data_IF_531187039675
#
_entry.id   IF_531187039675
#
_cell.length_a   1.000
_cell.length_b   1.000
_cell.length_c   1.000
_cell.angle_alpha   90.00
_cell.angle_beta   90.00
_cell.angle_gamma   90.00
#
_symmetry.space_group_name_H-M   'P 1'
#
loop_
_entity.id
_entity.type
_entity.pdbx_description
1 polymer ?
#
# COMPACT_ATOMS: atom_id res chain seq x y z
N UNK A 1 14.43 -68.09 -45.18
CA UNK A 1 14.74 -67.08 -44.72
C UNK A 1 13.85 -65.90 -44.24
N UNK A 2 13.61 -65.52 -43.23
CA UNK A 2 13.27 -64.48 -42.81
C UNK A 2 13.00 -63.00 -43.06
N UNK A 3 11.25 -62.69 -42.74
CA UNK A 3 10.99 -61.24 -43.28
C UNK A 3 11.17 -60.76 -42.08
N UNK A 4 11.40 -59.26 -42.20
CA UNK A 4 12.60 -58.34 -41.51
C UNK A 4 10.96 -57.45 -40.86
N UNK A 5 11.17 -57.37 -39.24
CA UNK A 5 10.11 -56.50 -38.84
C UNK A 5 10.05 -55.25 -39.46
N UNK A 6 8.82 -54.42 -39.96
CA UNK A 6 8.99 -52.62 -40.12
C UNK A 6 8.76 -52.10 -38.38
N UNK A 7 9.78 -51.20 -38.74
CA UNK A 7 9.92 -50.67 -37.88
C UNK A 7 8.34 -49.21 -37.39
N UNK A 8 8.20 -49.24 -36.15
CA UNK A 8 6.76 -48.63 -35.78
C UNK A 8 7.58 -46.99 -35.66
N UNK A 9 6.82 -45.99 -36.24
CA UNK A 9 7.29 -44.72 -36.29
C UNK A 9 7.07 -44.05 -34.82
N UNK A 10 8.31 -43.88 -33.54
CA UNK A 10 8.56 -43.37 -32.91
C UNK A 10 7.46 -41.89 -32.84
N UNK A 11 6.35 -41.75 -31.73
CA UNK A 11 5.42 -40.55 -31.41
C UNK A 11 6.13 -40.24 -30.42
N UNK A 12 6.81 -38.53 -31.18
CA UNK A 12 7.34 -37.93 -30.09
C UNK A 12 6.07 -37.41 -28.93
N UNK A 13 5.94 -38.09 -28.27
CA UNK A 13 4.89 -36.93 -26.79
C UNK A 13 5.79 -35.39 -26.78
N UNK A 14 4.73 -35.33 -27.43
CA UNK A 14 5.08 -33.71 -27.01
C UNK A 14 4.57 -33.45 -25.26
N UNK A 15 5.75 -32.24 -25.11
CA UNK A 15 5.75 -32.70 -23.19
C UNK A 15 4.51 -32.33 -22.49
N UNK A 16 3.96 -32.92 -21.86
CA UNK A 16 2.60 -32.62 -20.98
C UNK A 16 2.43 -30.87 -21.17
N UNK A 17 1.16 -30.35 -21.50
CA UNK A 17 1.25 -28.99 -21.46
C UNK A 17 0.87 -28.50 -20.33
N UNK A 18 1.64 -27.81 -19.35
CA UNK A 18 1.91 -27.37 -18.09
C UNK A 18 0.37 -26.38 -17.99
N UNK A 19 -0.30 -26.57 -17.00
CA UNK A 19 -1.32 -25.87 -16.57
C UNK A 19 -0.96 -24.49 -16.27
N UNK A 20 -1.62 -23.91 -17.23
CA UNK A 20 -2.02 -22.61 -17.08
C UNK A 20 -1.56 -21.76 -15.91
N UNK A 21 -1.06 -20.57 -15.90
CA UNK A 21 -0.85 -19.68 -14.49
C UNK A 21 -1.83 -18.50 -14.77
N UNK A 22 -2.95 -18.10 -14.53
CA UNK A 22 -3.24 -16.71 -14.40
C UNK A 22 -2.97 -16.09 -12.96
N UNK A 23 -2.16 -14.76 -13.15
CA UNK A 23 -2.27 -13.79 -12.17
C UNK A 23 -3.07 -12.94 -12.29
N UNK A 24 -3.63 -12.36 -11.16
CA UNK A 24 -4.59 -10.76 -10.73
C UNK A 24 -3.93 -9.83 -9.63
N UNK A 25 -3.70 -9.01 -10.13
CA UNK A 25 -2.84 -8.20 -9.18
C UNK A 25 -3.73 -6.63 -9.35
N UNK A 26 -4.07 -5.75 -8.45
CA UNK A 26 -5.52 -5.02 -8.70
C UNK A 26 -5.57 -4.56 -7.24
N UNK A 27 -5.79 -3.21 -7.45
CA UNK A 27 -6.52 -2.31 -6.02
C UNK A 27 -7.70 -2.88 -5.49
N UNK A 28 -7.36 -3.44 -4.75
CA UNK A 28 -9.07 -4.54 -3.93
C UNK A 28 -9.99 -3.45 -3.46
N UNK A 29 -10.09 -2.49 -3.64
CA UNK A 29 -11.49 -1.50 -3.53
C UNK A 29 -12.01 -1.35 -4.77
N UNK A 30 -11.86 -1.99 -6.20
CA UNK A 30 -12.17 -1.86 -7.16
C UNK A 30 -13.14 -2.94 -8.13
N UNK A 31 -14.31 -3.00 -8.27
CA UNK A 31 -14.79 -3.67 -8.82
C UNK A 31 -14.65 -4.72 -9.42
N UNK A 32 -13.37 -3.81 -10.78
CA UNK A 32 -12.84 -4.61 -11.94
C UNK A 32 -11.86 -5.41 -11.31
N UNK A 33 -11.61 -5.26 -9.74
CA UNK A 33 -10.68 -6.69 -9.24
C UNK A 33 -11.27 -7.65 -9.00
N UNK A 34 -12.12 -7.42 -8.40
CA UNK A 34 -12.98 -8.54 -8.31
C UNK A 34 -13.64 -9.44 -9.14
N UNK A 35 -13.83 -8.48 -10.72
CA UNK A 35 -14.36 -9.14 -11.90
C UNK A 35 -13.03 -9.77 -12.29
N UNK A 36 -12.21 -9.30 -12.50
CA UNK A 36 -10.60 -10.45 -12.75
C UNK A 36 -10.71 -11.69 -11.92
N UNK A 37 -10.47 -11.22 -10.63
CA UNK A 37 -10.93 -12.49 -9.40
C UNK A 37 -11.64 -13.54 -9.63
N UNK A 38 -12.64 -13.23 -9.89
CA UNK A 38 -13.71 -14.31 -10.45
C UNK A 38 -13.58 -15.27 -11.79
N UNK A 39 -13.00 -14.47 -12.37
CA UNK A 39 -13.17 -15.26 -14.25
C UNK A 39 -11.79 -16.00 -13.61
N UNK A 40 -10.50 -15.45 -12.90
CA UNK A 40 -9.78 -16.33 -13.01
C UNK A 40 -9.89 -17.40 -12.01
N UNK A 41 -10.84 -17.56 -10.98
CA UNK A 41 -11.03 -18.50 -10.17
C UNK A 41 -12.27 -19.55 -10.71
N UNK A 42 -13.11 -18.63 -11.96
CA UNK A 42 -14.04 -19.51 -12.34
C UNK A 42 -12.90 -20.70 -13.42
N UNK A 43 -11.91 -20.22 -14.45
CA UNK A 43 -11.24 -20.80 -14.69
C UNK A 43 -10.84 -22.35 -14.42
N UNK A 44 -9.94 -21.83 -13.46
CA UNK A 44 -9.36 -22.94 -12.16
C UNK A 44 -10.28 -23.78 -11.63
N UNK A 45 -11.99 -23.68 -11.57
CA UNK A 45 -12.73 -24.55 -10.88
C UNK A 45 -13.56 -25.30 -12.01
N UNK A 46 -13.58 -24.66 -13.21
CA UNK A 46 -14.24 -25.69 -14.70
C UNK A 46 -12.95 -26.57 -15.14
N UNK A 47 -11.81 -26.10 -15.22
CA UNK A 47 -10.72 -27.02 -15.75
C UNK A 47 -9.40 -27.08 -14.79
N UNK A 48 -10.04 -27.33 -14.02
CA UNK A 48 -8.95 -27.71 -12.67
C UNK A 48 -7.68 -28.17 -12.94
N UNK A 49 -7.42 -29.19 -13.79
CA UNK A 49 -6.23 -30.16 -14.85
C UNK A 49 -5.27 -28.81 -15.73
N UNK A 50 -6.10 -27.78 -16.08
CA UNK A 50 -5.90 -27.02 -17.18
C UNK A 50 -4.77 -25.93 -16.62
N UNK A 51 -6.02 -25.24 -15.61
CA UNK A 51 -4.88 -23.77 -14.41
C UNK A 51 -4.03 -24.68 -13.49
N UNK A 52 -3.52 -24.24 -13.05
CA UNK A 52 -2.71 -23.78 -11.30
C UNK A 52 -3.99 -22.83 -10.71
N UNK A 53 -4.22 -22.85 -9.68
CA UNK A 53 -4.39 -21.86 -8.44
C UNK A 53 -4.20 -20.46 -8.84
N UNK A 54 -5.20 -19.75 -8.89
CA UNK A 54 -4.90 -18.39 -9.25
C UNK A 54 -4.04 -17.48 -8.69
N UNK A 55 -2.89 -16.72 -9.09
CA UNK A 55 -2.63 -15.84 -8.16
C UNK A 55 -3.03 -14.32 -7.90
N UNK A 56 -3.87 -14.53 -6.73
CA UNK A 56 -4.67 -13.18 -6.23
C UNK A 56 -3.87 -12.24 -5.90
N UNK A 57 -3.35 -11.11 -6.20
CA UNK A 57 -2.44 -10.38 -5.52
C UNK A 57 -3.56 -8.57 -5.16
N UNK A 58 -4.06 -8.61 -3.89
CA UNK A 58 -5.00 -7.54 -3.76
C UNK A 58 -3.65 -6.55 -3.47
N UNK A 59 -3.91 -4.96 -3.56
CA UNK A 59 -3.03 -4.14 -3.41
C UNK A 59 -4.14 -2.65 -2.97
N UNK A 60 -3.99 -2.21 -2.01
CA UNK A 60 -4.17 -1.19 -1.54
C UNK A 60 -3.72 0.40 -2.70
N UNK A 61 -4.50 1.65 -2.26
CA UNK A 61 -4.25 2.46 -3.69
C UNK A 61 -2.79 2.97 -3.22
N UNK A 62 -2.04 3.00 -2.38
CA UNK A 62 -0.27 3.55 -2.55
C UNK A 62 0.39 2.45 -3.08
N UNK A 63 0.18 0.91 -2.86
CA UNK A 63 0.93 0.18 -3.68
C UNK A 63 0.75 -0.32 -4.55
N UNK A 64 -0.58 -0.15 -5.33
CA UNK A 64 -1.00 0.53 -6.88
C UNK A 64 -0.19 0.80 -7.79
N UNK A 65 -0.16 2.06 -7.06
CA UNK A 65 0.41 3.23 -7.79
C UNK A 65 1.80 3.01 -8.51
N UNK A 66 2.63 2.41 -7.00
CA UNK A 66 3.45 2.03 -6.88
C UNK A 66 4.29 0.82 -8.26
N UNK A 67 3.54 -0.14 -7.53
CA UNK A 67 3.03 -1.31 -8.78
C UNK A 67 3.22 -1.23 -10.23
N UNK A 68 1.85 -0.22 -10.14
CA UNK A 68 1.80 0.19 -11.67
C UNK A 68 2.96 1.03 -12.54
N UNK A 69 3.56 2.19 -11.58
CA UNK A 69 4.88 2.67 -12.06
C UNK A 69 6.24 1.89 -12.60
N UNK A 70 6.17 0.92 -11.42
CA UNK A 70 7.10 0.18 -12.05
C UNK A 70 6.80 -1.57 -13.20
N UNK A 71 5.83 -1.52 -13.11
CA UNK A 71 5.40 -1.96 -14.37
C UNK A 71 5.37 -1.09 -15.98
N UNK A 72 4.85 -0.24 -15.64
CA UNK A 72 5.66 0.68 -16.90
C UNK A 72 6.86 1.19 -17.08
N UNK A 73 7.62 0.52 -16.33
CA UNK A 73 9.30 0.89 -16.41
C UNK A 73 9.25 -0.50 -16.77
N UNK A 74 8.89 -1.66 -16.78
CA UNK A 74 9.52 -2.86 -17.09
C UNK A 74 9.32 -2.86 -18.40
N UNK A 75 7.27 -2.28 -18.89
CA UNK A 75 6.96 -2.91 -19.91
C UNK A 75 6.98 -2.03 -21.43
N UNK A 76 8.20 -1.03 -20.74
CA UNK A 76 8.84 -0.18 -21.70
C UNK A 76 7.96 0.37 -22.97
N UNK A 77 6.88 1.78 -22.48
CA UNK A 77 6.18 2.48 -23.05
C UNK A 77 4.82 1.60 -24.22
N UNK A 78 4.96 0.31 -24.01
CA UNK A 78 3.72 -0.05 -24.29
C UNK A 78 2.06 0.17 -23.55
N UNK A 79 2.20 0.79 -22.54
CA UNK A 79 1.37 0.98 -21.36
C UNK A 79 1.40 2.26 -20.87
N UNK A 80 1.58 3.03 -21.55
CA UNK A 80 1.39 4.81 -21.37
C UNK A 80 0.05 4.84 -20.54
N UNK A 81 -1.08 4.58 -21.13
CA UNK A 81 -2.38 4.76 -21.35
C UNK A 81 -2.77 3.48 -20.32
N UNK A 82 -2.13 3.31 -19.65
CA UNK A 82 -2.60 2.07 -18.59
C UNK A 82 -3.49 2.69 -17.63
N UNK A 83 -5.57 2.68 -17.91
CA UNK A 83 -5.99 3.39 -16.78
C UNK A 83 -7.24 2.21 -16.11
N UNK A 84 -6.83 1.29 -15.88
CA UNK A 84 -7.59 0.32 -15.14
C UNK A 84 -6.58 0.53 -13.88
N UNK A 85 -7.54 -0.49 -12.85
CA UNK A 85 -7.18 -0.54 -11.71
C UNK A 85 -6.97 -2.12 -11.09
N UNK A 86 -6.73 -3.04 -12.23
CA UNK A 86 -6.46 -4.47 -11.86
C UNK A 86 -5.58 -4.77 -13.57
N UNK A 87 -4.54 -5.09 -13.36
CA UNK A 87 -3.88 -6.19 -14.43
C UNK A 87 -4.00 -7.61 -14.44
N UNK A 88 -4.45 -8.09 -15.66
CA UNK A 88 -4.47 -9.33 -15.38
C UNK A 88 -3.16 -10.05 -16.64
N UNK A 89 -2.58 -11.46 -15.98
CA UNK A 89 -1.42 -11.82 -16.32
C UNK A 89 -2.04 -13.27 -16.94
N UNK A 90 -1.13 -14.07 -18.09
CA UNK A 90 -1.03 -15.80 -18.17
C UNK A 90 0.13 -16.20 -18.47
N UNK A 91 0.53 -17.13 -17.67
CA UNK A 91 2.02 -17.30 -17.77
C UNK A 91 2.89 -16.55 -17.70
N UNK A 92 3.02 -15.49 -16.90
CA UNK A 92 3.76 -14.12 -16.86
C UNK A 92 3.58 -13.16 -17.89
N UNK A 93 2.55 -13.14 -18.96
CA UNK A 93 2.30 -12.22 -20.00
C UNK A 93 1.53 -11.35 -19.42
N UNK A 94 1.29 -10.08 -19.79
CA UNK A 94 0.42 -9.13 -19.80
C UNK A 94 -0.89 -9.90 -20.69
N UNK A 95 -1.64 -9.99 -20.08
CA UNK A 95 -3.18 -10.01 -20.89
C UNK A 95 -3.82 -9.17 -21.55
N UNK A 96 -3.81 -8.14 -20.10
CA UNK A 96 -4.93 -6.58 -20.19
C UNK A 96 -5.17 -6.52 -18.61
N UNK A 97 -6.73 -5.80 -18.88
CA UNK A 97 -7.55 -5.46 -18.03
C UNK A 97 -8.39 -6.95 -17.41
N UNK A 98 -9.18 -6.67 -16.49
CA UNK A 98 -10.68 -7.45 -16.04
C UNK A 98 -11.51 -7.88 -17.06
N UNK A 99 -11.75 -7.27 -18.22
CA UNK A 99 -12.34 -7.12 -19.51
C UNK A 99 -11.93 -7.96 -19.88
N UNK A 100 -10.52 -7.67 -20.80
CA UNK A 100 -9.54 -8.81 -21.43
C UNK A 100 -9.16 -9.78 -21.01
N UNK A 101 -9.34 -9.95 -19.39
CA UNK A 101 -9.38 -11.65 -19.06
C UNK A 101 -10.90 -12.13 -19.04
N UNK A 102 -12.03 -11.45 -19.08
CA UNK A 102 -13.40 -12.43 -19.35
C UNK A 102 -13.53 -12.86 -20.98
N UNK A 103 -13.30 -11.58 -21.71
CA UNK A 103 -12.69 -11.86 -23.30
C UNK A 103 -11.91 -13.14 -23.72
N UNK A 104 -10.81 -12.98 -23.39
CA UNK A 104 -10.05 -14.32 -23.22
C UNK A 104 -10.71 -15.69 -22.58
N UNK A 105 -11.32 -15.54 -21.39
CA UNK A 105 -11.73 -16.72 -20.72
C UNK A 105 -13.50 -17.04 -21.61
N UNK A 106 -14.06 -16.31 -22.07
CA UNK A 106 -15.45 -16.95 -23.09
C UNK A 106 -14.42 -17.25 -24.09
N UNK A 107 -13.56 -16.56 -25.02
CA UNK A 107 -13.26 -17.30 -26.45
C UNK A 107 -12.48 -18.44 -26.37
N UNK A 108 -11.65 -18.40 -25.26
CA UNK A 108 -10.60 -19.72 -25.10
C UNK A 108 -10.93 -20.95 -24.58
N UNK A 109 -11.64 -20.68 -23.64
CA UNK A 109 -12.69 -21.74 -22.47
C UNK A 109 -14.01 -21.09 -22.05
N UNK A 110 -14.85 -20.55 -23.54
CA UNK A 110 -16.27 -20.79 -22.62
C UNK A 110 -16.56 -20.75 -21.76
N UNK A 111 -15.72 -19.41 -20.89
CA UNK A 111 -16.20 -19.20 -19.53
C UNK A 111 -17.24 -18.51 -19.88
N UNK A 112 -18.41 -18.05 -19.01
CA UNK A 112 -19.36 -16.76 -19.29
C UNK A 112 -19.38 -16.76 -17.91
N UNK A 113 -19.04 -15.57 -17.23
CA UNK A 113 -19.73 -15.34 -15.63
C UNK A 113 -20.72 -14.24 -15.79
N UNK A 114 -21.50 -14.56 -15.65
CA UNK A 114 -22.68 -13.57 -15.56
C UNK A 114 -23.30 -13.15 -14.68
N UNK A 115 -22.58 -12.47 -14.03
CA UNK A 115 -22.71 -11.68 -12.42
C UNK A 115 -23.34 -10.83 -12.66
N UNK A 116 -24.27 -9.85 -12.40
CA UNK A 116 -24.79 -8.52 -12.25
C UNK A 116 -23.62 -7.60 -11.49
N UNK A 117 -23.50 -5.99 -12.46
CA UNK A 117 -22.64 -5.15 -11.78
C UNK A 117 -22.66 -5.19 -10.37
N UNK A 118 -23.75 -4.83 -9.64
CA UNK A 118 -23.86 -4.47 -8.45
C UNK A 118 -23.42 -6.01 -7.63
N UNK A 119 -23.99 -7.23 -7.92
CA UNK A 119 -22.98 -8.17 -7.30
C UNK A 119 -21.59 -7.79 -7.30
N UNK A 120 -21.10 -7.49 -7.96
CA UNK A 120 -19.01 -7.39 -8.27
C UNK A 120 -19.38 -6.02 -7.13
N UNK A 121 -19.92 -5.02 -7.04
CA UNK A 121 -19.61 -4.34 -6.35
C UNK A 121 -20.16 -4.33 -4.70
N UNK A 122 -21.19 -5.45 -4.41
CA UNK A 122 -21.78 -5.97 -3.14
C UNK A 122 -20.54 -6.35 -2.86
N UNK A 123 -19.67 -7.59 -3.48
CA UNK A 123 -18.48 -7.99 -3.12
C UNK A 123 -17.04 -7.54 -3.25
N UNK A 124 -17.37 -6.65 -3.72
CA UNK A 124 -16.01 -5.54 -3.56
C UNK A 124 -15.82 -5.18 -1.95
N UNK A 125 -17.43 -4.83 -1.49
CA UNK A 125 -17.63 -3.71 -0.13
C UNK A 125 -16.98 -4.79 0.79
N UNK A 126 -17.43 -6.53 0.65
CA UNK A 126 -17.50 -7.64 1.90
C UNK A 126 -15.88 -7.76 1.55
N UNK A 127 -15.55 -7.86 0.57
CA UNK A 127 -13.81 -8.38 0.57
C UNK A 127 -13.35 -7.00 1.03
N UNK A 128 -12.82 -5.62 0.97
CA UNK A 128 -12.72 -4.45 1.43
C UNK A 128 -12.47 -4.61 2.80
N UNK A 129 -14.02 -5.04 3.63
CA UNK A 129 -14.13 -4.57 4.99
C UNK A 129 -13.76 -6.20 5.55
N UNK A 130 -13.29 -7.10 4.50
CA UNK A 130 -12.52 -8.31 5.28
C UNK A 130 -11.29 -7.92 5.47
N UNK A 131 -10.61 -7.74 4.18
CA UNK A 131 -9.38 -7.57 4.11
C UNK A 131 -8.72 -6.56 5.60
N UNK A 132 -9.67 -5.35 5.47
CA UNK A 132 -9.38 -4.80 7.07
C UNK A 132 -9.41 -5.21 7.71
N UNK A 133 -9.98 -6.16 8.32
CA UNK A 133 -10.55 -6.35 9.56
C UNK A 133 -9.71 -7.79 9.67
N UNK A 134 -9.27 -8.35 8.80
CA UNK A 134 -8.43 -9.42 9.27
C UNK A 134 -7.15 -9.27 9.01
N UNK A 135 -6.43 -8.11 8.92
CA UNK A 135 -4.75 -7.21 9.36
C UNK A 135 -4.86 -6.77 10.79
N UNK A 136 -5.85 -7.33 11.91
CA UNK A 136 -5.92 -6.90 13.47
C UNK A 136 -4.85 -5.51 13.30
N UNK A 137 -5.09 -4.14 12.29
CA UNK A 137 -3.92 -3.38 12.80
C UNK A 137 -5.30 -1.93 12.69
N UNK A 138 -4.89 -0.74 13.05
CA UNK A 138 -5.35 0.38 13.15
C UNK A 138 -5.05 1.15 12.03
N UNK A 139 -5.87 1.95 11.61
CA UNK A 139 -6.43 2.75 10.30
C UNK A 139 -6.32 4.20 11.02
N UNK A 140 -5.77 5.19 10.30
CA UNK A 140 -5.68 6.51 10.54
C UNK A 140 -5.45 7.52 9.65
N UNK A 141 -6.00 8.79 9.87
CA UNK A 141 -6.05 9.25 8.82
C UNK A 141 -5.25 10.65 9.03
N UNK A 142 -4.39 11.62 8.56
CA UNK A 142 -4.38 13.30 8.67
C UNK A 142 -4.82 13.60 7.26
N UNK A 143 -5.56 14.77 7.38
CA UNK A 143 -5.80 15.70 6.30
C UNK A 143 -5.45 17.40 6.63
N UNK A 144 -4.63 17.00 4.97
CA UNK A 144 -3.01 17.97 4.97
C UNK A 144 -3.96 19.56 4.47
N UNK A 145 -3.16 20.71 4.95
CA UNK A 145 -3.15 21.86 3.97
C UNK A 145 -1.92 22.26 3.69
N UNK A 146 -2.08 22.86 2.30
CA UNK A 146 -0.94 23.47 2.05
C UNK A 146 -1.26 25.45 2.42
N UNK A 147 -0.65 25.77 2.80
CA UNK A 147 -1.17 27.03 3.56
C UNK A 147 -2.71 27.25 3.80
N UNK A 148 -3.49 27.91 3.17
CA UNK A 148 -4.89 27.83 3.07
C UNK A 148 -5.62 26.66 2.47
N UNK A 149 -4.75 25.91 1.53
CA UNK A 149 -5.76 25.00 0.86
C UNK A 149 -5.62 23.35 1.41
N UNK A 150 -6.76 22.96 1.40
CA UNK A 150 -6.83 21.23 1.70
C UNK A 150 -6.25 20.56 0.29
N UNK A 151 -5.42 19.79 0.40
CA UNK A 151 -4.59 18.77 -1.08
C UNK A 151 -5.35 17.64 -0.70
N UNK A 152 -5.49 17.46 0.42
CA UNK A 152 -6.48 15.88 0.47
C UNK A 152 -6.27 15.27 1.75
N UNK A 153 -6.21 13.43 2.22
CA UNK A 153 -5.99 12.56 2.78
C UNK A 153 -4.64 11.81 2.79
N UNK A 154 -3.67 11.97 3.82
CA UNK A 154 -2.97 10.28 4.06
C UNK A 154 -3.53 10.04 4.94
N UNK A 155 -3.73 8.37 4.90
CA UNK A 155 -4.04 7.06 5.04
C UNK A 155 -3.10 6.28 4.96
N UNK A 156 -3.18 6.18 6.75
CA UNK A 156 -1.55 5.00 7.48
C UNK A 156 -2.68 3.98 8.13
N UNK A 157 -1.96 2.63 7.48
CA UNK A 157 -2.03 1.31 8.72
C UNK A 157 -0.67 1.68 9.55
N UNK A 158 -1.24 1.09 10.60
CA UNK A 158 -0.29 0.79 11.74
C UNK A 158 -0.33 -1.07 12.12
N UNK A 159 1.06 -1.09 12.19
CA UNK A 159 1.77 -2.08 12.70
C UNK A 159 1.64 -2.94 13.91
N UNK A 160 0.67 -2.52 14.50
CA UNK A 160 -0.05 -2.78 15.85
C UNK A 160 0.68 -4.16 16.51
N UNK A 161 0.63 -5.27 15.75
CA UNK A 161 1.18 -6.37 16.05
C UNK A 161 2.61 -6.71 16.22
N UNK A 162 3.52 -5.48 16.01
CA UNK A 162 4.86 -5.59 15.92
C UNK A 162 5.10 -4.27 16.13
N UNK A 163 4.59 -3.22 16.65
CA UNK A 163 4.98 -2.23 17.48
C UNK A 163 3.60 -1.76 17.80
N UNK A 164 2.76 -2.34 18.65
CA UNK A 164 1.85 -1.84 19.93
C UNK A 164 2.02 -0.58 20.38
N UNK A 165 3.09 -0.67 21.37
CA UNK A 165 3.26 0.88 21.92
C UNK A 165 3.07 2.12 21.00
N UNK A 166 4.49 1.99 19.68
CA UNK A 166 4.55 2.80 19.05
C UNK A 166 3.41 3.36 18.42
N UNK A 167 2.58 2.14 17.89
CA UNK A 167 1.22 2.46 17.20
C UNK A 167 0.27 2.93 17.81
N UNK A 168 0.12 2.46 19.12
CA UNK A 168 -0.87 3.05 20.40
C UNK A 168 -0.39 4.80 20.06
N UNK A 169 1.13 5.46 20.61
CA UNK A 169 1.43 6.49 20.68
C UNK A 169 0.82 7.62 19.21
N UNK A 170 1.20 7.13 18.26
CA UNK A 170 0.51 8.21 16.89
C UNK A 170 -1.48 7.89 17.14
N UNK A 171 -1.45 7.15 16.95
CA UNK A 171 -3.22 6.81 17.09
C UNK A 171 -3.74 7.67 18.14
N UNK A 172 -3.21 7.89 19.41
CA UNK A 172 -3.90 8.44 20.31
C UNK A 172 -3.56 10.11 19.70
N UNK A 173 -1.94 10.56 19.19
CA UNK A 173 -1.87 11.77 18.88
C UNK A 173 -2.65 12.30 17.41
N UNK A 174 -3.09 11.20 16.69
CA UNK A 174 -4.34 11.51 15.70
C UNK A 174 -5.37 11.80 16.23
N UNK A 175 -5.98 11.39 17.29
CA UNK A 175 -7.47 11.44 17.89
C UNK A 175 -7.14 12.37 18.95
N UNK A 176 -6.41 12.85 19.10
CA UNK A 176 -6.37 13.68 20.47
C UNK A 176 -7.26 13.37 22.14
N UNK A 177 -7.25 11.75 21.74
CA UNK A 177 -8.18 11.37 22.79
C UNK A 177 -7.84 11.81 24.47
N UNK A 178 -6.28 11.90 24.40
CA UNK A 178 -5.27 12.10 25.48
C UNK A 178 -5.11 13.67 26.07
N UNK A 179 -5.80 14.45 25.35
CA UNK A 179 -6.07 15.98 25.95
C UNK A 179 -4.19 16.71 25.65
N UNK A 180 -4.12 16.52 27.20
CA UNK A 180 -3.03 17.24 27.63
C UNK A 180 -2.12 16.06 28.16
N UNK A 181 -1.11 16.88 28.13
CA UNK A 181 0.52 16.26 28.69
C UNK A 181 0.36 16.36 30.14
N UNK A 182 1.80 15.37 31.31
CA UNK A 182 1.35 15.80 32.82
C UNK A 182 2.24 17.64 32.53
N UNK A 183 3.14 18.08 31.57
CA UNK A 183 3.52 18.77 31.77
C UNK A 183 2.71 20.01 30.78
N UNK A 184 1.40 20.26 30.30
CA UNK A 184 0.17 20.88 30.20
C UNK A 184 0.14 20.84 28.06
N UNK A 185 1.24 20.18 27.43
CA UNK A 185 1.73 20.11 26.26
C UNK A 185 0.15 19.59 25.22
N UNK A 186 -0.95 19.85 24.20
CA UNK A 186 -1.68 19.60 23.76
C UNK A 186 -1.33 18.14 23.16
N UNK A 187 -1.65 16.89 23.64
CA UNK A 187 -1.22 15.44 22.58
C UNK A 187 -2.00 15.49 21.49
N UNK A 188 -1.96 16.07 19.85
CA UNK A 188 -2.84 16.05 19.06
C UNK A 188 -1.98 16.71 18.18
N UNK A 189 -1.91 15.99 16.71
CA UNK A 189 -1.70 16.30 15.57
C UNK A 189 -2.23 17.71 14.85
N UNK A 190 -3.47 17.85 14.93
CA UNK A 190 -4.39 18.64 13.95
C UNK A 190 -3.56 19.80 14.70
N UNK A 191 -2.95 20.80 13.65
CA UNK A 191 -2.36 22.38 13.98
C UNK A 191 -0.58 22.06 13.89
N UNK A 192 -0.50 20.93 14.15
CA UNK A 192 0.91 20.50 13.69
C UNK A 192 1.84 20.83 12.30
N UNK A 193 2.69 21.20 12.24
CA UNK A 193 3.03 20.92 10.53
C UNK A 193 4.32 19.58 10.19
N UNK A 194 4.26 19.94 8.46
CA UNK A 194 5.12 19.07 8.50
C UNK A 194 6.50 20.27 8.20
N UNK A 195 6.88 19.77 9.03
CA UNK A 195 8.48 20.73 9.59
C UNK A 195 9.92 20.82 8.73
N UNK A 196 10.05 19.60 7.68
CA UNK A 196 11.52 18.95 6.94
C UNK A 196 10.76 18.42 6.24
N UNK A 197 11.09 18.56 4.95
CA UNK A 197 11.21 17.67 3.27
C UNK A 197 12.60 17.64 3.26
N UNK A 198 12.72 16.61 2.88
CA UNK A 198 14.18 16.10 2.22
C UNK A 198 14.07 15.14 1.22
N UNK A 199 14.28 16.05 0.03
CA UNK A 199 14.02 15.19 -1.33
C UNK A 199 14.80 13.98 -1.50
N UNK A 200 14.04 12.81 -2.11
CA UNK A 200 14.92 11.32 -1.88
C UNK A 200 15.11 10.96 -0.62
N UNK A 201 14.19 11.48 0.51
CA UNK A 201 14.72 11.25 1.97
C UNK A 201 13.13 10.46 2.30
N UNK A 202 12.37 12.04 2.81
CA UNK A 202 11.53 11.47 4.11
C UNK A 202 10.95 12.98 4.31
N UNK A 203 9.61 12.90 4.12
CA UNK A 203 8.78 14.07 5.03
C UNK A 203 8.57 14.19 5.99
N UNK A 204 8.90 15.25 7.13
CA UNK A 204 9.00 14.93 8.77
C UNK A 204 7.70 15.82 9.21
N UNK A 205 6.74 15.36 10.19
CA UNK A 205 6.14 16.54 10.87
C UNK A 205 5.91 15.79 12.38
N UNK A 206 5.15 16.55 13.11
CA UNK A 206 4.57 15.65 14.02
C UNK A 206 4.82 16.33 15.34
N UNK A 207 5.99 17.77 15.28
CA UNK A 207 6.18 19.01 16.25
C UNK A 207 5.06 19.55 16.96
N UNK A 208 4.09 18.86 17.97
CA UNK A 208 3.22 18.97 18.84
C UNK A 208 3.05 20.44 19.33
N UNK A 209 4.38 21.03 19.86
CA UNK A 209 4.59 22.26 20.02
C UNK A 209 5.18 23.72 19.37
N UNK A 210 5.80 23.40 18.56
CA UNK A 210 6.63 24.13 18.12
C UNK A 210 6.37 24.73 16.56
N UNK A 211 6.52 22.99 16.21
CA UNK A 211 6.34 23.16 14.57
C UNK A 211 8.17 23.49 14.21
N UNK A 212 8.93 23.19 15.05
CA UNK A 212 10.23 23.96 14.68
C UNK A 212 11.43 22.63 14.22
N UNK A 213 10.76 21.53 15.04
CA UNK A 213 11.76 19.81 15.11
C UNK A 213 12.40 19.72 15.95
N UNK A 214 12.54 20.76 17.32
CA UNK A 214 13.19 20.86 18.32
C UNK A 214 12.38 20.36 19.14
N UNK A 215 11.43 19.99 19.14
CA UNK A 215 10.08 19.71 20.78
C UNK A 215 9.15 18.53 19.71
N UNK A 216 8.21 18.30 21.02
CA UNK A 216 7.36 16.89 20.87
C UNK A 216 7.29 15.96 22.16
N UNK A 217 5.75 15.25 22.13
CA UNK A 217 5.95 14.50 23.58
C UNK A 217 4.86 13.74 23.19
N UNK A 218 5.33 12.32 23.89
CA UNK A 218 4.72 10.63 23.39
C UNK A 218 3.56 10.64 24.57
N UNK A 219 2.50 10.04 24.54
CA UNK A 219 1.58 10.05 24.99
C UNK A 219 2.11 9.41 26.72
N UNK A 220 3.26 8.79 26.77
CA UNK A 220 3.87 7.77 27.97
C UNK A 220 4.61 9.14 28.85
N UNK A 221 4.81 10.09 27.91
CA UNK A 221 5.53 11.37 28.75
C UNK A 221 6.76 12.02 27.70
N UNK A 222 7.60 12.58 28.31
CA UNK A 222 8.94 13.54 27.41
C UNK A 222 9.57 12.64 26.10
N UNK A 223 9.94 11.19 26.47
CA UNK A 223 10.32 10.79 24.91
C UNK A 223 9.77 9.00 25.61
N UNK A 224 10.13 7.91 25.03
CA UNK A 224 9.90 6.51 25.28
C UNK A 224 10.59 5.38 23.66
N UNK A 225 11.06 4.42 24.43
CA UNK A 225 11.92 3.70 23.91
C UNK A 225 11.83 2.69 22.60
N UNK A 226 12.91 2.75 21.72
CA UNK A 226 13.01 1.70 20.61
C UNK A 226 12.07 0.77 21.09
N UNK A 227 11.30 0.00 20.07
CA UNK A 227 10.41 -0.96 20.76
C UNK A 227 11.04 -1.96 19.68
N UNK A 228 10.83 -1.93 18.60
CA UNK A 228 11.81 -2.46 17.55
C UNK A 228 12.09 -2.21 16.11
N UNK A 229 12.94 -3.22 15.83
CA UNK A 229 13.40 -2.80 14.19
C UNK A 229 12.86 -3.78 13.51
N UNK A 230 11.87 -4.29 13.46
CA UNK A 230 11.22 -5.98 12.38
C UNK A 230 11.03 -5.27 11.14
N UNK A 231 10.19 -3.97 10.97
CA UNK A 231 9.89 -3.45 9.89
C UNK A 231 11.00 -3.14 9.30
N UNK A 232 11.51 -3.01 7.62
CA UNK A 232 12.07 -2.65 7.14
C UNK A 232 11.87 -1.12 6.55
N UNK A 233 13.03 -0.16 6.21
CA UNK A 233 13.01 0.70 5.12
C UNK A 233 13.38 0.64 3.91
N UNK A 234 12.45 -0.32 3.12
CA UNK A 234 12.43 -0.75 2.09
C UNK A 234 11.73 -0.15 1.08
N UNK A 235 10.87 0.62 1.45
CA UNK A 235 9.68 1.30 0.22
C UNK A 235 9.38 2.63 0.74
N UNK A 236 8.95 3.34 -0.46
CA UNK A 236 8.41 4.89 -0.09
C UNK A 236 6.93 4.73 0.39
N UNK A 237 6.89 5.67 1.15
CA UNK A 237 5.83 5.46 2.47
C UNK A 237 5.46 4.78 3.55
N UNK A 238 6.86 4.29 3.85
CA UNK A 238 7.21 3.95 5.27
C UNK A 238 6.73 5.08 6.35
N UNK A 239 6.16 4.72 7.04
CA UNK A 239 5.92 5.23 8.46
C UNK A 239 6.59 4.94 9.90
N UNK A 240 7.36 6.18 10.32
CA UNK A 240 8.91 5.80 11.16
C UNK A 240 8.59 6.71 12.21
N UNK A 241 8.95 6.40 13.25
CA UNK A 241 9.23 7.64 14.11
C UNK A 241 10.68 8.66 14.09
N UNK A 242 10.69 9.56 14.08
CA UNK A 242 11.62 10.45 14.15
C UNK A 242 12.39 10.66 15.70
N UNK A 243 13.74 10.44 15.93
CA UNK A 243 14.28 10.70 17.36
C UNK A 243 15.70 11.51 17.26
N UNK A 244 16.27 11.64 18.38
CA UNK A 244 17.33 12.66 18.44
C UNK A 244 18.38 11.52 19.12
N UNK A 245 17.89 10.25 18.88
CA UNK A 245 19.29 9.27 19.77
C UNK A 245 17.99 8.08 20.14
N UNK A 246 18.78 7.22 20.34
CA UNK A 246 18.30 5.73 21.00
C UNK A 246 17.56 6.06 22.12
N UNK A 247 15.94 5.28 22.02
CA UNK A 247 15.47 5.32 22.92
C UNK A 247 14.75 6.99 23.31
N UNK A 248 14.75 7.53 22.27
CA UNK A 248 14.09 8.96 22.53
C UNK A 248 13.03 9.35 21.39
N UNK A 249 11.83 8.09 20.95
CA UNK A 249 10.72 8.60 20.36
C UNK A 249 9.91 9.54 20.94
N UNK A 250 9.44 10.39 20.43
CA UNK A 250 8.30 11.81 21.02
C UNK A 250 7.19 11.43 20.27
N UNK A 251 6.52 12.60 19.54
CA UNK A 251 5.76 12.66 18.97
C UNK A 251 6.21 13.03 17.36
N UNK A 252 6.87 13.42 16.90
CA UNK A 252 7.56 13.48 15.82
C UNK A 252 7.61 12.38 14.53
N UNK A 253 7.25 12.38 13.53
CA UNK A 253 7.31 10.72 12.63
C UNK A 253 8.04 11.43 11.06
N UNK A 254 8.15 10.65 10.25
CA UNK A 254 8.48 10.44 8.95
C UNK A 254 7.85 9.75 8.49
N UNK A 255 7.66 9.93 6.69
CA UNK A 255 7.44 9.09 5.99
C UNK A 255 7.94 9.11 4.56
N UNK A 256 8.81 7.94 4.50
CA UNK A 256 9.77 7.49 3.29
C UNK A 256 8.94 8.01 2.20
N UNK A 257 9.97 8.81 1.23
CA UNK A 257 9.57 9.37 -0.16
C UNK A 257 10.23 8.30 -1.12
N UNK A 258 11.74 7.16 -0.52
CA UNK A 258 11.94 6.33 -1.65
C UNK A 258 12.57 5.26 -0.25
N UNK A 259 12.53 3.99 -0.33
CA UNK A 259 13.77 2.85 -0.17
C UNK A 259 14.94 4.07 0.69
N UNK A 260 14.86 3.61 2.18
CA UNK A 260 16.09 4.19 3.07
C UNK A 260 16.25 3.30 4.16
N UNK A 261 17.03 2.48 3.25
CA UNK A 261 17.44 1.26 4.18
C UNK A 261 18.66 1.30 5.34
N UNK A 262 19.38 2.38 5.24
CA UNK A 262 20.46 3.21 6.38
C UNK A 262 19.60 3.75 7.18
N UNK A 263 18.56 3.84 7.36
CA UNK A 263 18.04 4.07 8.67
C UNK A 263 17.34 2.90 9.67
N UNK A 264 17.62 1.72 8.96
CA UNK A 264 17.05 0.17 9.87
C UNK A 264 18.10 0.16 10.75
N UNK A 265 17.79 -0.18 11.81
CA UNK A 265 17.95 -0.96 13.31
C UNK A 265 18.36 0.92 14.07
N UNK A 266 18.19 2.23 13.24
CA UNK A 266 18.63 3.18 14.30
C UNK A 266 17.23 4.09 14.71
N UNK A 267 15.93 3.73 13.24
CA UNK A 267 14.79 4.41 13.50
C UNK A 267 13.58 3.26 13.53
N UNK A 268 12.43 3.48 14.57
CA UNK A 268 11.37 2.71 14.63
C UNK A 268 10.36 2.90 13.29
N UNK A 269 10.53 1.74 12.28
CA UNK A 269 9.13 1.73 11.53
C UNK A 269 7.76 1.16 11.70
N UNK A 270 6.92 1.39 11.59
CA UNK A 270 5.26 1.23 13.04
C UNK A 270 4.58 1.23 11.35
N UNK A 271 4.41 1.60 10.80
CA UNK A 271 3.25 1.61 9.67
C UNK A 271 3.50 1.88 8.36
N UNK A 272 2.73 2.24 7.31
CA UNK A 272 2.72 2.52 5.90
C UNK A 272 1.87 3.72 5.60
N UNK A 273 1.65 4.48 4.81
CA UNK A 273 0.85 4.96 3.72
C UNK A 273 0.02 4.42 2.77
N UNK A 274 -1.33 4.09 3.16
CA UNK A 274 -2.30 3.15 2.40
C UNK A 274 -2.86 3.83 1.10
N UNK A 275 -3.19 4.94 1.24
CA UNK A 275 -4.07 5.83 0.67
C UNK A 275 -3.32 7.49 0.60
N UNK A 276 -3.28 8.14 -0.57
CA UNK A 276 -3.23 9.80 -0.61
C UNK A 276 -1.30 10.18 -1.56
N UNK A 277 -1.91 9.14 -2.38
CA UNK A 277 -0.44 8.85 -3.13
C UNK A 277 -0.31 10.55 -3.69
N UNK A 278 -1.35 10.92 -4.04
CA UNK A 278 -1.11 12.34 -4.88
C UNK A 278 -0.64 13.47 -3.85
N UNK A 279 -1.10 13.21 -2.50
CA UNK A 279 -0.73 14.37 -1.31
C UNK A 279 0.38 14.13 -1.06
N UNK A 280 0.95 13.00 -0.91
CA UNK A 280 2.02 12.97 -0.05
C UNK A 280 3.46 13.37 -1.71
N UNK A 281 2.89 13.55 -3.04
CA UNK A 281 3.62 13.72 -3.98
C UNK A 281 3.58 15.41 -3.68
N UNK A 282 2.35 15.70 -3.72
CA UNK A 282 2.21 17.11 -3.61
C UNK A 282 2.63 17.93 -2.37
N UNK A 283 2.96 17.22 -1.27
CA UNK A 283 4.03 17.63 0.07
C UNK A 283 5.45 17.55 -0.50
N UNK A 284 6.19 16.65 -1.00
CA UNK A 284 7.41 16.30 -1.77
C UNK A 284 7.83 17.54 -2.46
N UNK A 285 6.43 17.96 -3.32
CA UNK A 285 7.20 18.89 -4.15
C UNK A 285 7.09 20.04 -3.54
N UNK A 286 6.99 20.73 -2.81
CA UNK A 286 6.94 21.85 -1.75
C UNK A 286 7.95 22.41 -1.60
N UNK A 287 8.50 23.70 -2.43
CA UNK A 287 9.86 24.39 -2.35
C UNK A 287 10.21 24.20 -0.86
N UNK A 288 11.49 24.28 -0.94
CA UNK A 288 12.63 24.43 0.61
C UNK A 288 13.36 25.50 0.56
N UNK A 289 13.51 25.56 1.83
CA UNK A 289 15.05 26.73 1.91
C UNK A 289 15.29 25.90 3.44
N UNK A 290 16.47 25.39 3.57
CA UNK A 290 17.66 24.37 4.13
C UNK A 290 16.59 23.41 4.82
N UNK A 291 15.97 22.43 3.70
CA UNK A 291 14.66 21.55 3.94
C UNK A 291 13.32 21.91 4.74
N UNK A 292 13.61 23.01 4.97
CA UNK A 292 11.94 23.46 5.34
C UNK A 292 11.28 24.04 4.48
N UNK A 293 9.67 23.65 4.29
CA UNK A 293 9.00 24.14 3.39
C UNK A 293 8.57 25.47 3.24
N UNK A 294 8.92 26.54 2.46
CA UNK A 294 8.12 27.99 2.75
C UNK A 294 7.25 27.90 2.45
N UNK A 295 6.21 26.96 2.37
CA UNK A 295 4.49 26.67 2.34
C UNK A 295 4.22 26.30 3.53
N UNK A 296 3.40 26.92 4.28
CA UNK A 296 3.10 25.92 6.04
C UNK A 296 2.06 24.69 5.20
N UNK A 297 2.51 23.72 5.55
CA UNK A 297 2.52 22.23 5.23
C UNK A 297 1.27 21.91 6.48
N UNK A 298 0.28 21.86 7.13
CA UNK A 298 -0.60 21.61 8.43
C UNK A 298 -1.17 20.72 7.76
N UNK A 299 -1.36 19.86 9.42
CA UNK A 299 -2.26 19.14 9.56
C UNK A 299 -3.91 19.30 10.15
N UNK A 300 -4.94 19.44 9.13
CA UNK A 300 -5.75 20.04 9.72
C UNK A 300 -6.96 19.60 10.31
N UNK A 301 -6.56 18.33 9.90
CA UNK A 301 -7.97 17.47 11.00
C UNK A 301 -7.12 15.77 10.36
N UNK A 302 -7.12 14.89 11.57
CA UNK A 302 -6.78 13.75 12.14
C UNK A 302 -7.63 12.65 13.12
N UNK A 303 -7.80 11.69 12.90
CA UNK A 303 -8.17 10.29 13.57
C UNK A 303 -8.06 9.07 13.01
N UNK A 304 -9.04 7.91 13.71
CA UNK A 304 -9.22 6.96 13.64
C UNK A 304 -9.86 6.80 12.41
N UNK A 305 -9.74 6.00 11.81
CA UNK A 305 -10.76 6.10 9.91
C UNK A 305 -11.91 5.43 10.08
N UNK A 306 -12.15 4.62 10.91
CA UNK A 306 -13.06 3.60 10.81
C UNK A 306 -13.66 3.87 12.44
N UNK A 307 -13.21 5.28 13.38
CA UNK A 307 -14.13 5.43 14.78
C UNK A 307 -15.35 5.40 14.60
#
# INVERSE_FOLDING_TARGET
KQCRPKSAPCRSRSPPEQPLRVKVVGLFKSSSFQVAKSAAEALKTNYPSKFEDPIIVPLQEFAWDQYLQEKKRELKNEIWEYSSYVMCFVNDQLLGDAFDLQKWAQKMWDIVDFKPPELYEALTVDYAAKFLTDTKHAFVFLDISIDFYPIGRLVFELYCDACPKTCRNFQVLCTGKAEFSQSGIRLHYVGSIFHRVVPNGWIQGGDIVEGRGDDGESIYGPTFEDENFSIPHNKRGVLGMANKGRHTNGSQFYVTLQPAPYLDRKYVAFGQLIEGTEVLQKLELVPTENERPIQRCVIIDSGDLYA
#
